data_IF_057312003138
#
_entry.id   IF_057312003138
#
_cell.length_a   1.000
_cell.length_b   1.000
_cell.length_c   1.000
_cell.angle_alpha   90.00
_cell.angle_beta   90.00
_cell.angle_gamma   90.00
#
_symmetry.space_group_name_H-M   'P 1'
#
loop_
_entity.id
_entity.type
_entity.pdbx_description
1 polymer ?
#
# COMPACT_ATOMS: atom_id res chain seq x y z
N UNK A 1 -5.94 -9.04 -0.98
CA UNK A 1 -5.13 -7.81 -1.61
C UNK A 1 -5.86 -7.25 -2.56
N UNK A 2 -5.74 -5.80 -2.81
CA UNK A 2 -6.07 -5.14 -4.16
C UNK A 2 -5.10 -4.64 -4.61
N UNK A 3 -5.13 -4.46 -6.06
CA UNK A 3 -4.25 -3.81 -6.97
C UNK A 3 -4.61 -2.95 -7.89
N UNK A 4 -4.17 -1.68 -8.10
CA UNK A 4 -4.83 -0.63 -9.27
C UNK A 4 -3.41 -0.58 -10.14
N UNK A 5 -4.19 -0.65 -11.65
CA UNK A 5 -3.31 -0.49 -12.53
C UNK A 5 -3.18 0.84 -13.12
N UNK A 6 -2.40 1.26 -13.29
CA UNK A 6 -2.02 2.82 -14.25
C UNK A 6 -0.93 2.53 -15.45
N UNK A 7 -1.75 3.54 -16.73
CA UNK A 7 -1.35 3.44 -18.06
C UNK A 7 -0.76 5.05 -17.74
N UNK A 8 0.82 4.12 -18.25
CA UNK A 8 1.86 6.08 -17.91
C UNK A 8 1.46 6.59 -19.67
N UNK A 9 1.77 7.67 -19.57
CA UNK A 9 1.92 8.78 -20.23
C UNK A 9 2.88 9.89 -20.11
N UNK A 10 3.44 10.63 -21.21
CA UNK A 10 4.30 11.98 -21.17
C UNK A 10 3.29 12.74 -20.85
N UNK A 11 3.19 13.91 -19.62
CA UNK A 11 2.86 15.27 -19.35
C UNK A 11 2.81 16.20 -21.07
N UNK A 12 4.31 15.70 -21.43
CA UNK A 12 4.10 17.25 -22.72
C UNK A 12 4.20 16.00 -23.75
N UNK A 13 3.49 17.37 -24.80
CA UNK A 13 2.89 16.64 -25.94
C UNK A 13 1.79 17.64 -26.61
N UNK A 14 1.35 18.03 -28.09
CA UNK A 14 0.57 18.78 -28.87
C UNK A 14 -0.32 17.97 -28.94
N UNK A 15 -0.83 15.99 -28.83
CA UNK A 15 -1.79 15.71 -28.82
C UNK A 15 -1.37 14.28 -28.35
N UNK A 16 -2.59 13.61 -28.18
CA UNK A 16 -2.53 12.46 -27.24
C UNK A 16 -1.64 11.35 -27.36
N UNK A 17 -1.31 11.34 -29.43
CA UNK A 17 -0.27 10.66 -29.83
C UNK A 17 1.10 11.30 -30.05
N UNK A 18 1.59 12.30 -29.53
CA UNK A 18 2.61 12.69 -29.03
C UNK A 18 2.81 12.05 -27.71
N UNK A 19 1.92 12.26 -26.32
CA UNK A 19 1.65 11.66 -25.02
C UNK A 19 2.22 10.40 -24.94
N UNK A 20 1.96 9.29 -25.98
CA UNK A 20 1.53 8.39 -26.35
C UNK A 20 3.11 7.68 -25.35
N UNK A 21 2.82 6.63 -25.09
CA UNK A 21 4.62 5.54 -24.72
C UNK A 21 4.53 4.44 -25.51
N UNK A 22 4.68 4.27 -26.71
CA UNK A 22 4.26 2.90 -27.80
C UNK A 22 5.77 1.81 -27.32
N UNK A 23 5.67 1.09 -27.23
CA UNK A 23 6.93 0.23 -26.42
C UNK A 23 7.30 -1.11 -27.98
N UNK A 24 5.83 -1.13 -29.10
CA UNK A 24 6.49 -1.60 -30.28
C UNK A 24 7.45 -0.75 -30.90
N UNK A 25 7.83 0.23 -30.47
CA UNK A 25 9.20 1.23 -31.04
C UNK A 25 9.87 1.45 -30.33
N UNK A 26 10.77 1.85 -31.42
CA UNK A 26 12.30 2.05 -30.56
C UNK A 26 12.30 3.82 -29.74
N UNK A 27 11.79 4.58 -29.96
CA UNK A 27 10.84 5.74 -29.68
C UNK A 27 9.96 5.70 -28.40
N UNK A 28 9.47 4.60 -28.35
CA UNK A 28 8.34 4.03 -27.11
C UNK A 28 9.84 3.96 -25.93
N UNK A 29 10.53 2.97 -26.12
CA UNK A 29 11.53 2.59 -25.51
C UNK A 29 12.45 4.22 -25.12
N UNK A 30 12.82 5.00 -25.68
CA UNK A 30 14.05 5.74 -25.84
C UNK A 30 12.83 7.02 -24.43
N UNK A 31 11.72 7.22 -24.69
CA UNK A 31 10.61 7.90 -23.65
C UNK A 31 10.68 7.61 -22.81
N UNK A 32 11.03 5.83 -22.65
CA UNK A 32 11.48 5.95 -20.75
C UNK A 32 12.51 5.55 -20.50
N UNK A 33 13.63 5.97 -21.06
CA UNK A 33 15.02 5.68 -20.47
C UNK A 33 14.82 6.01 -18.89
N UNK A 34 14.69 7.14 -18.65
CA UNK A 34 14.96 7.98 -17.08
C UNK A 34 14.32 7.41 -16.44
N UNK A 35 13.58 6.21 -16.44
CA UNK A 35 13.26 5.26 -15.02
C UNK A 35 14.33 4.78 -14.62
N UNK A 36 15.47 4.11 -15.35
CA UNK A 36 16.76 3.81 -15.33
C UNK A 36 17.07 4.43 -14.10
N UNK A 37 17.35 5.51 -14.06
CA UNK A 37 17.85 6.31 -13.43
C UNK A 37 17.04 6.44 -11.95
N UNK A 38 15.80 5.95 -11.49
CA UNK A 38 15.37 5.41 -10.30
C UNK A 38 16.45 5.66 -9.18
N UNK A 39 16.22 6.36 -8.01
CA UNK A 39 16.85 6.66 -7.14
C UNK A 39 17.26 4.90 -6.15
N UNK A 40 18.13 4.28 -6.33
CA UNK A 40 18.74 3.09 -5.57
C UNK A 40 18.38 3.15 -4.15
N UNK A 41 18.53 4.45 -3.45
CA UNK A 41 18.68 3.97 -1.93
C UNK A 41 16.74 4.52 -1.67
N UNK A 42 16.35 5.07 -2.20
CA UNK A 42 14.50 5.39 -2.14
C UNK A 42 14.04 4.33 -2.67
N UNK A 43 14.51 3.95 -3.80
CA UNK A 43 13.37 3.17 -4.91
C UNK A 43 12.11 3.49 -5.21
N UNK A 44 11.60 5.05 -5.24
CA UNK A 44 10.50 5.45 -5.01
C UNK A 44 9.91 5.58 -6.27
N UNK A 45 9.44 4.52 -7.01
CA UNK A 45 9.05 4.76 -8.34
C UNK A 45 7.66 6.03 -8.48
N UNK A 46 7.13 5.99 -7.11
CA UNK A 46 6.02 7.05 -7.25
C UNK A 46 6.84 8.92 -7.61
N UNK A 47 8.20 8.88 -7.78
CA UNK A 47 8.84 9.98 -7.77
C UNK A 47 8.58 10.57 -9.12
N UNK A 48 8.81 9.96 -10.35
CA UNK A 48 8.33 10.01 -11.77
C UNK A 48 7.01 10.70 -12.01
N UNK A 49 6.32 10.66 -10.95
CA UNK A 49 4.85 11.85 -11.55
C UNK A 49 4.95 13.02 -10.45
N UNK A 50 6.12 13.34 -9.81
CA UNK A 50 6.37 14.94 -9.03
C UNK A 50 6.73 15.42 -10.10
N UNK A 51 6.33 17.08 -9.82
CA UNK A 51 7.06 17.89 -10.49
C UNK A 51 8.62 18.15 -9.24
N UNK A 52 9.55 18.65 -9.66
CA UNK A 52 10.61 19.14 -8.67
C UNK A 52 10.06 20.54 -8.15
N UNK A 53 9.99 21.57 -9.65
CA UNK A 53 9.48 22.83 -9.04
C UNK A 53 8.73 23.33 -10.86
N UNK A 54 8.43 24.31 -10.35
CA UNK A 54 7.44 24.70 -11.76
C UNK A 54 8.48 24.96 -12.84
N UNK A 55 9.51 24.92 -12.92
CA UNK A 55 10.63 24.90 -14.19
C UNK A 55 10.89 23.22 -14.91
N UNK A 56 10.78 22.93 -13.61
CA UNK A 56 11.09 21.04 -14.26
C UNK A 56 9.54 20.37 -13.99
N UNK A 57 8.19 20.39 -14.61
CA UNK A 57 6.92 19.46 -14.66
C UNK A 57 7.50 18.05 -14.43
N UNK A 58 6.32 17.35 -13.69
CA UNK A 58 6.89 16.02 -13.39
C UNK A 58 6.60 15.32 -15.63
N UNK A 59 7.73 14.69 -15.78
CA UNK A 59 7.95 13.99 -16.94
C UNK A 59 6.30 13.39 -17.34
N UNK A 60 6.20 12.00 -16.36
CA UNK A 60 5.02 10.97 -16.70
C UNK A 60 3.61 11.43 -15.62
N UNK A 61 2.30 11.34 -16.77
CA UNK A 61 1.62 11.20 -15.78
C UNK A 61 0.86 9.64 -15.77
N UNK A 62 -0.15 9.82 -15.29
CA UNK A 62 -0.66 8.20 -14.89
C UNK A 62 -2.25 8.27 -15.44
N UNK A 63 -2.99 7.20 -15.59
CA UNK A 63 -4.32 7.17 -15.35
C UNK A 63 -4.69 5.57 -15.45
N UNK A 64 -5.95 5.39 -14.65
CA UNK A 64 -6.22 4.19 -13.96
C UNK A 64 -6.66 3.59 -14.64
N UNK A 65 -6.08 2.45 -14.88
CA UNK A 65 -7.19 1.38 -16.29
C UNK A 65 -8.00 0.20 -15.68
N UNK A 66 -9.05 1.01 -15.73
CA UNK A 66 -10.69 0.25 -15.45
C UNK A 66 -10.84 0.46 -13.69
N UNK A 67 -11.15 -0.75 -12.81
CA UNK A 67 -11.53 -0.83 -11.84
C UNK A 67 -10.09 -1.23 -11.18
N UNK A 68 -9.91 -1.11 -9.47
CA UNK A 68 -9.16 -1.69 -9.10
C UNK A 68 -9.75 -3.10 -8.88
N UNK A 69 -8.63 -4.43 -8.37
CA UNK A 69 -8.99 -5.79 -8.54
C UNK A 69 -8.22 -6.04 -7.75
N UNK A 70 -9.55 -7.19 -6.73
CA UNK A 70 -8.93 -7.75 -5.52
C UNK A 70 -8.51 -9.33 -6.30
N UNK A 71 -7.06 -9.51 -5.57
CA UNK A 71 -6.15 -11.10 -5.85
C UNK A 71 -7.43 -12.16 -5.56
N UNK A 72 -7.40 -13.25 -6.17
CA UNK A 72 -8.27 -14.33 -5.98
C UNK A 72 -8.00 -15.26 -5.11
N UNK A 73 -8.25 -17.25 -5.34
CA UNK A 73 -7.88 -17.62 -4.36
C UNK A 73 -6.32 -18.18 -3.99
N UNK A 74 -6.05 -17.77 -5.50
CA UNK A 74 -4.95 -18.04 -5.77
C UNK A 74 -3.66 -17.13 -5.54
N UNK A 75 -4.48 -15.81 -5.26
CA UNK A 75 -3.22 -14.64 -5.00
C UNK A 75 -3.02 -13.55 -5.97
N UNK A 76 -3.58 -14.39 -7.06
CA UNK A 76 -3.70 -13.46 -8.63
C UNK A 76 -4.53 -12.65 -9.00
N UNK A 77 -3.83 -11.52 -9.49
CA UNK A 77 -5.05 -10.40 -10.34
C UNK A 77 -4.78 -10.60 -11.67
N UNK A 78 -5.53 -10.26 -12.80
CA UNK A 78 -4.89 -9.81 -13.92
C UNK A 78 -5.48 -8.98 -14.48
N UNK A 79 -4.89 -8.19 -15.40
CA UNK A 79 -5.31 -6.97 -16.20
C UNK A 79 -5.11 -7.37 -17.67
N UNK A 80 -5.84 -7.27 -18.46
CA UNK A 80 -6.25 -7.95 -19.53
C UNK A 80 -6.46 -6.68 -20.43
N UNK A 81 -6.10 -7.05 -21.80
CA UNK A 81 -6.39 -6.01 -23.00
C UNK A 81 -5.59 -4.70 -23.14
N UNK A 82 -3.70 -5.53 -22.52
CA UNK A 82 -3.28 -4.12 -22.39
C UNK A 82 -2.78 -3.70 -23.82
N UNK A 83 -2.47 -2.61 -24.04
CA UNK A 83 -1.57 -2.25 -25.15
C UNK A 83 0.07 -2.13 -24.66
N UNK A 84 0.97 -1.80 -25.81
CA UNK A 84 2.13 -1.91 -25.35
C UNK A 84 2.62 -0.65 -25.25
N UNK A 85 3.28 -0.88 -23.55
CA UNK A 85 3.12 0.23 -22.88
C UNK A 85 4.15 0.32 -21.49
N UNK A 86 4.22 1.34 -21.33
CA UNK A 86 4.71 1.55 -19.93
C UNK A 86 3.30 1.14 -18.80
N UNK A 87 3.38 0.49 -17.64
CA UNK A 87 2.29 0.77 -16.73
C UNK A 87 3.21 0.58 -15.46
N UNK A 88 2.00 1.15 -13.96
CA UNK A 88 2.69 1.76 -13.07
C UNK A 88 1.20 1.36 -12.22
N UNK A 89 2.23 0.13 -11.00
CA UNK A 89 1.46 -0.92 -10.01
C UNK A 89 1.58 -0.32 -9.22
N UNK A 90 -0.14 -0.49 -7.98
CA UNK A 90 -0.09 -0.02 -6.50
C UNK A 90 -0.78 -1.09 -5.84
N UNK A 91 -0.02 -1.41 -4.93
CA UNK A 91 -1.17 -2.11 -4.05
C UNK A 91 -2.36 -1.30 -3.10
N UNK A 92 -3.48 -0.92 -3.75
CA UNK A 92 -4.98 -0.14 -3.07
C UNK A 92 -5.07 -0.59 -1.80
N UNK A 93 -5.45 -1.73 -1.36
CA UNK A 93 -5.83 -1.82 -0.13
C UNK A 93 -5.65 -3.36 0.00
N UNK A 94 -5.52 -4.18 1.88
CA UNK A 94 -4.73 -5.00 2.50
C UNK A 94 -5.80 -5.37 3.48
N UNK A 95 -6.27 -4.63 3.77
CA UNK A 95 -7.39 -4.64 5.08
C UNK A 95 -7.99 -6.50 4.84
N UNK A 96 -8.34 -7.21 3.96
CA UNK A 96 -8.79 -8.30 4.11
C UNK A 96 -7.48 -9.27 3.67
N UNK A 97 -6.15 -9.34 4.06
CA UNK A 97 -5.40 -10.18 3.84
C UNK A 97 -5.48 -11.50 4.18
N UNK A 98 -5.05 -12.78 3.38
CA UNK A 98 -5.44 -13.79 4.19
C UNK A 98 -4.15 -14.59 3.09
N UNK A 99 -3.29 -15.29 4.41
CA UNK A 99 -3.03 -16.68 3.57
C UNK A 99 -3.11 -17.92 4.31
N UNK A 100 -3.46 -18.49 3.18
CA UNK A 100 -3.54 -20.33 3.64
C UNK A 100 -5.25 -20.00 4.30
N UNK A 101 -6.26 -19.20 4.20
CA UNK A 101 -7.51 -18.74 4.62
C UNK A 101 -7.01 -17.78 5.89
N UNK A 102 -6.53 -17.91 6.50
CA UNK A 102 -5.72 -16.95 7.73
C UNK A 102 -6.03 -15.82 7.47
N UNK A 103 -6.42 -14.81 8.42
CA UNK A 103 -6.05 -13.45 8.29
C UNK A 103 -4.73 -13.02 8.89
N UNK A 104 -4.22 -12.47 8.21
CA UNK A 104 -2.87 -11.89 8.35
C UNK A 104 -2.47 -10.15 8.54
N UNK A 105 -1.74 -9.63 9.47
CA UNK A 105 -1.71 -8.42 8.87
C UNK A 105 -0.91 -8.07 8.03
N UNK A 106 -0.83 -7.04 6.98
CA UNK A 106 0.57 -6.95 5.89
C UNK A 106 1.45 -5.74 6.98
N UNK A 107 2.60 -6.16 7.44
CA UNK A 107 3.17 -5.69 8.16
C UNK A 107 4.12 -4.68 6.47
N UNK A 108 4.51 -5.19 5.65
CA UNK A 108 5.25 -3.91 4.97
C UNK A 108 4.57 -4.53 3.42
N UNK A 109 3.74 -3.15 3.23
CA UNK A 109 3.17 -3.12 1.24
C UNK A 109 3.98 -3.21 0.42
N UNK A 110 3.77 -3.68 -0.21
CA UNK A 110 4.82 -3.49 -1.83
C UNK A 110 5.01 -2.35 -2.19
N UNK A 111 6.38 -1.46 -2.28
CA UNK A 111 6.61 -0.74 -3.13
C UNK A 111 5.88 -0.29 -4.73
N UNK A 112 4.83 0.82 -4.90
CA UNK A 112 4.55 1.06 -6.16
C UNK A 112 5.88 0.48 -7.42
N UNK A 113 5.31 0.37 -8.35
CA UNK A 113 6.66 -0.38 -9.07
C UNK A 113 6.03 -0.13 -10.85
N UNK A 114 6.93 0.06 -11.99
CA UNK A 114 6.74 0.03 -13.14
C UNK A 114 7.08 -1.34 -13.78
N UNK A 115 5.93 -1.53 -14.60
CA UNK A 115 6.12 -3.01 -15.81
C UNK A 115 6.14 -2.44 -16.93
N UNK A 116 6.72 -3.17 -17.94
CA UNK A 116 6.61 -2.91 -19.52
C UNK A 116 5.67 -3.96 -19.67
N UNK A 117 4.96 -3.75 -20.88
CA UNK A 117 4.36 -4.45 -21.72
C UNK A 117 4.86 -4.48 -22.88
N UNK A 118 5.43 -5.22 -23.74
CA UNK A 118 6.39 -6.58 -23.46
C UNK A 118 7.56 -6.56 -22.67
N UNK A 119 7.69 -7.35 -22.14
CA UNK A 119 8.77 -7.48 -21.44
C UNK A 119 10.27 -8.26 -22.09
N UNK A 120 11.46 -7.89 -22.21
CA UNK A 120 12.40 -8.77 -23.30
C UNK A 120 13.02 -10.04 -22.79
N UNK A 121 13.02 -10.94 -23.04
CA UNK A 121 13.20 -12.43 -22.15
C UNK A 121 14.22 -13.11 -22.87
N UNK A 122 15.19 -13.61 -22.32
CA UNK A 122 16.40 -14.26 -22.95
C UNK A 122 15.98 -15.37 -22.83
N UNK A 123 16.14 -16.43 -23.98
CA UNK A 123 16.19 -17.95 -23.53
C UNK A 123 17.64 -18.28 -24.24
N UNK A 124 18.05 -19.57 -24.22
CA UNK A 124 18.72 -20.48 -24.87
C UNK A 124 19.92 -20.19 -25.52
N UNK A 125 18.95 -19.43 -26.36
CA UNK A 125 19.56 -18.75 -27.91
C UNK A 125 18.70 -17.87 -28.81
N UNK A 126 18.07 -17.09 -28.01
CA UNK A 126 17.26 -16.23 -28.82
C UNK A 126 16.69 -14.48 -27.68
N UNK A 127 16.43 -14.08 -27.86
CA UNK A 127 15.26 -12.75 -27.16
C UNK A 127 13.93 -13.05 -27.53
N UNK A 128 13.03 -13.11 -27.23
CA UNK A 128 11.85 -12.64 -27.13
C UNK A 128 11.16 -12.05 -26.46
N UNK A 129 9.81 -11.41 -26.80
CA UNK A 129 8.81 -10.81 -26.02
C UNK A 129 8.04 -11.45 -25.29
N UNK A 130 8.19 -11.28 -23.88
CA UNK A 130 6.80 -11.23 -23.13
C UNK A 130 5.64 -10.63 -23.20
N UNK A 131 4.32 -10.81 -23.76
CA UNK A 131 3.65 -10.14 -23.97
C UNK A 131 2.44 -10.53 -22.64
N UNK A 132 2.66 -11.76 -22.09
CA UNK A 132 1.94 -12.00 -20.95
C UNK A 132 2.99 -11.78 -19.91
N UNK A 133 2.57 -10.72 -19.04
CA UNK A 133 4.06 -10.81 -18.14
C UNK A 133 3.60 -10.90 -16.55
N UNK A 134 3.89 -12.23 -16.27
CA UNK A 134 3.86 -12.60 -14.84
C UNK A 134 4.71 -11.43 -13.76
N UNK A 135 4.48 -10.68 -12.79
CA UNK A 135 5.05 -10.71 -11.36
C UNK A 135 4.43 -10.59 -9.96
N UNK A 136 5.54 -11.17 -9.14
CA UNK A 136 5.81 -11.13 -7.74
C UNK A 136 6.07 -10.37 -6.96
N UNK A 137 4.84 -9.15 -6.87
CA UNK A 137 5.05 -8.25 -5.74
C UNK A 137 5.01 -9.11 -3.91
N UNK A 138 5.94 -8.92 -2.98
CA UNK A 138 5.66 -9.50 -2.07
C UNK A 138 5.63 -8.22 -1.02
N UNK A 139 4.84 -8.71 -0.12
CA UNK A 139 4.40 -8.08 0.88
C UNK A 139 5.18 -8.60 2.59
N UNK A 140 5.50 -8.33 3.39
CA UNK A 140 6.01 -8.57 4.56
C UNK A 140 4.47 -8.82 5.13
N UNK A 141 4.35 -9.80 5.99
CA UNK A 141 3.26 -10.26 6.89
C UNK A 141 3.76 -10.13 8.86
N UNK A 142 2.50 -10.28 8.77
CA UNK A 142 2.41 -11.00 10.54
C UNK A 142 1.45 -11.44 10.84
N UNK A 143 1.60 -12.14 11.70
CA UNK A 143 0.47 -13.38 12.58
C UNK A 143 -0.01 -12.36 13.32
N UNK A 144 0.46 -11.49 13.59
CA UNK A 144 -0.35 -10.38 14.97
C UNK A 144 -1.56 -9.77 14.14
N UNK A 145 -2.64 -9.83 14.84
CA UNK A 145 -3.85 -9.35 14.47
C UNK A 145 -4.60 -8.57 15.87
N UNK A 146 -4.88 -7.31 15.16
CA UNK A 146 -6.18 -6.46 15.80
C UNK A 146 -6.37 -7.12 16.82
N UNK A 147 -6.51 -6.71 18.01
CA UNK A 147 -7.02 -7.30 19.80
C UNK A 147 -8.23 -6.15 20.13
N UNK A 148 -8.92 -7.01 20.72
CA UNK A 148 -10.15 -5.70 21.81
C UNK A 148 -10.41 -6.62 22.52
N UNK A 149 -10.21 -6.00 23.81
CA UNK A 149 -10.18 -6.88 25.44
C UNK A 149 -11.54 -6.15 25.99
N UNK A 150 -12.61 -6.45 26.46
CA UNK A 150 -13.09 -5.81 27.89
C UNK A 150 -12.38 -6.19 28.94
N UNK A 151 -12.23 -4.26 29.48
CA UNK A 151 -11.60 -4.68 30.80
C UNK A 151 -12.85 -4.96 31.85
N UNK A 152 -13.00 -5.03 33.08
CA UNK A 152 -13.64 -5.29 34.35
C UNK A 152 -14.42 -3.44 33.85
N UNK A 153 -16.43 -3.55 34.00
CA UNK A 153 -16.80 -2.18 33.91
C UNK A 153 -16.71 -1.69 35.37
N UNK A 154 -17.15 -0.41 35.11
CA UNK A 154 -17.29 0.77 36.99
C UNK A 154 -18.47 0.03 37.51
N UNK A 155 -19.38 -0.66 36.87
CA UNK A 155 -20.53 -1.15 37.28
C UNK A 155 -21.29 -2.30 36.80
N UNK A 156 -21.25 -3.20 37.65
CA UNK A 156 -21.44 -5.00 37.09
C UNK A 156 -23.32 -4.68 36.54
N UNK A 157 -23.75 -3.59 36.75
CA UNK A 157 -25.24 -3.26 35.61
C UNK A 157 -25.16 -1.76 34.99
N UNK A 158 -25.81 -1.91 34.71
CA UNK A 158 -26.10 -0.30 33.70
C UNK A 158 -27.25 0.40 34.56
N UNK A 159 -26.21 1.11 34.58
CA UNK A 159 -27.27 2.83 35.57
C UNK A 159 -28.05 3.03 34.79
N UNK A 160 -29.06 3.67 35.29
CA UNK A 160 -30.23 4.59 34.57
C UNK A 160 -29.51 5.93 34.16
N UNK A 161 -28.21 6.61 35.27
CA UNK A 161 -28.03 7.77 34.76
C UNK A 161 -26.07 7.71 34.07
N UNK A 162 -26.20 6.83 33.24
CA UNK A 162 -25.20 6.33 32.24
C UNK A 162 -24.03 6.38 32.90
N UNK A 163 -23.98 6.24 34.06
CA UNK A 163 -22.47 5.96 34.50
C UNK A 163 -21.71 4.87 34.57
N UNK A 164 -22.26 3.83 34.32
CA UNK A 164 -21.70 2.66 33.44
C UNK A 164 -20.61 2.37 32.18
N UNK A 165 -19.06 2.30 32.79
CA UNK A 165 -18.45 2.63 31.96
C UNK A 165 -17.86 0.83 31.49
N UNK A 166 -17.98 1.02 30.22
CA UNK A 166 -16.99 -0.67 29.87
C UNK A 166 -15.75 -0.40 28.96
N UNK A 167 -14.54 -0.62 29.83
CA UNK A 167 -13.66 -0.01 28.64
C UNK A 167 -13.02 -1.00 28.06
N UNK A 168 -12.77 -0.70 27.05
CA UNK A 168 -11.68 -1.23 26.15
C UNK A 168 -10.17 -1.70 25.84
N UNK A 169 -9.41 -2.74 26.03
CA UNK A 169 -8.41 -2.56 25.70
C UNK A 169 -8.42 -2.57 24.18
N UNK A 170 -7.36 -1.80 23.46
CA UNK A 170 -7.47 -1.70 21.91
C UNK A 170 -6.08 -2.33 21.69
N UNK A 171 -5.55 -2.87 21.01
CA UNK A 171 -4.04 -3.10 20.42
C UNK A 171 -4.29 -3.57 18.89
N UNK A 172 -3.47 -3.18 17.70
CA UNK A 172 -3.34 -2.48 16.52
C UNK A 172 -1.82 -2.80 16.10
N UNK A 173 -1.75 -3.78 15.38
CA UNK A 173 -0.52 -4.02 15.06
C UNK A 173 -0.35 -2.81 13.76
N UNK A 174 0.89 -2.12 13.83
CA UNK A 174 1.31 -1.04 12.91
C UNK A 174 2.50 -1.76 11.75
N UNK A 175 2.44 -1.20 10.33
CA UNK A 175 3.22 -1.25 9.96
C UNK A 175 4.08 0.03 9.37
N UNK A 176 5.69 -0.43 10.00
CA UNK A 176 6.63 0.50 10.05
C UNK A 176 6.62 1.37 8.40
N UNK A 177 6.36 2.54 8.10
CA UNK A 177 6.40 3.05 6.67
C UNK A 177 7.59 2.78 6.46
N UNK A 178 7.67 2.94 4.65
CA UNK A 178 8.79 2.56 4.03
C UNK A 178 10.17 3.43 4.71
N UNK A 179 11.01 3.20 4.44
CA UNK A 179 12.55 3.69 4.79
C UNK A 179 12.57 4.93 4.76
N UNK A 180 13.13 5.98 6.20
CA UNK A 180 13.02 7.28 5.95
C UNK A 180 11.25 7.90 6.33
N UNK A 181 10.39 7.09 5.69
CA UNK A 181 9.08 8.14 6.09
C UNK A 181 8.48 7.50 7.70
N UNK A 182 7.73 8.88 8.38
CA UNK A 182 7.07 8.81 9.57
C UNK A 182 5.53 8.99 9.10
N UNK A 183 4.87 7.84 9.66
CA UNK A 183 3.26 7.84 9.86
C UNK A 183 3.33 9.59 10.12
N UNK A 184 1.85 10.25 8.81
CA UNK A 184 1.53 11.49 8.50
C UNK A 184 0.33 11.21 9.86
N UNK A 185 -0.59 10.55 9.83
CA UNK A 185 -1.83 10.11 10.11
C UNK A 185 -1.55 8.36 10.19
N UNK A 186 -2.47 8.23 11.43
CA UNK A 186 -2.89 6.77 11.83
C UNK A 186 -4.53 7.12 12.34
N UNK A 187 -5.66 5.76 11.58
CA UNK A 187 -6.77 6.22 12.04
C UNK A 187 -7.29 4.81 12.26
N UNK A 188 -8.24 4.85 13.01
CA UNK A 188 -8.90 3.26 13.20
C UNK A 188 -10.41 3.76 13.53
N UNK A 189 -11.50 2.83 12.86
CA UNK A 189 -12.97 3.15 13.49
C UNK A 189 -13.20 1.67 14.38
N UNK A 190 -13.76 1.95 15.64
CA UNK A 190 -14.49 0.85 16.16
C UNK A 190 -15.80 1.53 16.16
N UNK A 191 -16.61 0.75 15.25
CA UNK A 191 -18.04 0.65 15.43
C UNK A 191 -18.71 0.03 17.03
N UNK A 192 -19.22 0.88 17.76
CA UNK A 192 -19.77 0.52 18.73
C UNK A 192 -20.95 0.00 18.29
N UNK A 193 -21.66 -1.11 19.17
CA UNK A 193 -22.70 -1.45 19.05
C UNK A 193 -24.04 -1.18 19.39
N UNK A 194 -24.87 -1.25 19.07
CA UNK A 194 -26.30 -0.36 19.78
C UNK A 194 -26.19 -0.71 21.21
N UNK A 195 -26.70 0.26 22.04
CA UNK A 195 -26.92 0.61 23.37
C UNK A 195 -25.47 0.90 24.03
N UNK A 196 -24.41 1.56 23.27
CA UNK A 196 -23.19 1.67 24.01
C UNK A 196 -23.47 3.08 23.36
N UNK A 197 -22.38 3.99 24.23
CA UNK A 197 -22.15 5.14 23.84
C UNK A 197 -20.74 5.66 24.02
N UNK A 198 -19.99 6.18 23.09
CA UNK A 198 -18.36 6.42 23.42
C UNK A 198 -18.57 7.68 24.12
N UNK A 199 -17.38 7.00 24.97
CA UNK A 199 -17.02 7.99 26.24
C UNK A 199 -15.73 9.02 26.25
N UNK A 200 -14.66 7.96 25.94
CA UNK A 200 -13.86 8.44 25.94
C UNK A 200 -12.74 7.51 25.52
N UNK A 201 -11.15 7.94 25.37
CA UNK A 201 -9.92 7.05 25.05
C UNK A 201 -9.27 7.95 25.61
N UNK A 202 -8.12 6.65 26.20
CA UNK A 202 -6.83 7.54 26.48
C UNK A 202 -5.82 6.44 26.78
N UNK A 203 -4.83 6.63 27.22
CA UNK A 203 -3.61 6.00 27.39
C UNK A 203 -3.17 5.30 25.95
N UNK A 204 -3.05 6.16 24.87
CA UNK A 204 -2.93 5.76 23.70
C UNK A 204 -1.54 6.06 23.25
N UNK A 205 -0.48 5.00 23.32
CA UNK A 205 0.55 4.75 23.06
C UNK A 205 1.00 4.06 21.67
N UNK A 206 1.76 4.71 20.75
CA UNK A 206 3.14 3.74 19.79
C UNK A 206 3.91 3.04 21.08
N UNK A 207 3.77 1.96 21.03
CA UNK A 207 4.49 0.71 21.09
C UNK A 207 5.58 0.14 20.61
N UNK A 208 6.99 0.61 20.57
CA UNK A 208 7.78 -0.28 19.89
C UNK A 208 8.17 -1.80 20.54
N UNK A 209 8.06 -2.64 19.54
CA UNK A 209 8.41 -4.22 19.85
C UNK A 209 9.55 -4.15 19.10
N UNK A 210 10.57 -4.85 19.88
CA UNK A 210 12.30 -5.45 19.07
C UNK A 210 11.91 -6.46 17.96
N UNK A 211 12.15 -6.67 16.92
CA UNK A 211 12.39 -8.21 15.87
C UNK A 211 13.38 -8.92 16.67
N UNK A 212 13.31 -9.07 17.89
CA UNK A 212 14.14 -10.16 18.95
C UNK A 212 15.72 -9.78 18.64
N UNK A 213 16.94 -10.82 19.65
CA UNK A 213 16.31 -11.48 20.73
C UNK A 213 15.60 -10.97 22.35
N UNK A 214 14.86 -11.88 23.37
CA UNK A 214 14.68 -10.90 24.29
C UNK A 214 15.21 -10.58 25.33
N UNK A 215 14.63 -9.66 25.84
CA UNK A 215 15.13 -8.71 26.82
C UNK A 215 15.23 -7.12 26.59
N UNK A 216 14.78 -6.55 25.71
CA UNK A 216 15.00 -5.71 25.65
C UNK A 216 13.39 -4.94 26.03
N UNK A 217 13.02 -3.87 26.72
CA UNK A 217 12.17 -3.05 26.87
C UNK A 217 11.15 -2.96 25.80
N UNK A 218 9.67 -2.77 25.86
CA UNK A 218 9.10 -2.01 24.64
C UNK A 218 9.31 -0.85 24.69
N UNK A 219 9.25 0.06 24.67
CA UNK A 219 9.39 1.85 24.90
C UNK A 219 8.06 2.19 23.91
N UNK A 220 7.31 3.53 24.70
CA UNK A 220 5.93 3.94 24.81
C UNK A 220 6.17 5.29 24.33
N UNK A 221 5.43 5.42 23.30
CA UNK A 221 5.48 7.11 22.66
C UNK A 221 3.95 7.34 23.01
N UNK A 222 3.96 8.48 23.98
CA UNK A 222 2.52 9.03 23.59
C UNK A 222 1.80 9.85 23.08
N UNK A 223 0.85 9.29 21.93
CA UNK A 223 0.29 10.10 20.75
C UNK A 223 -0.98 10.91 21.44
N UNK A 224 -1.09 12.09 20.77
CA UNK A 224 -1.73 13.12 20.93
C UNK A 224 -3.46 12.48 19.88
N UNK A 225 -4.31 12.35 20.82
CA UNK A 225 -5.69 11.85 20.16
C UNK A 225 -6.07 13.20 19.79
N UNK A 226 -6.84 13.22 18.32
CA UNK A 226 -8.02 13.58 17.94
C UNK A 226 -9.27 12.91 17.45
N UNK A 227 -10.07 13.08 18.50
CA UNK A 227 -11.28 12.43 17.58
C UNK A 227 -12.53 13.32 17.10
#
# INVERSE_FOLDING_TARGET
>A
VEFTLYKVTLTAGNSEADKKIDLSTAEGWKRIEDIQNLDPNTKNASSFFKAADESHPAKFTKTKVGDAKKTDKKGEVTFNGLDESLYYVEESDTKDAKVNNKSVTITGKVDPFFITTPLPHKTENSWEWLYNVDVYPKNDTSSDLPTKTPKDPTKLYVADDGSTVIPWDISIPLVPPSDNQSYKQIGFIDSLPEGLTYDSVADVNLVKTPKTPAGSKATDVPLTVTT
#
